data_IF_061280800090
#
_entry.id   IF_061280800090
#
_cell.length_a   1.000
_cell.length_b   1.000
_cell.length_c   1.000
_cell.angle_alpha   90.00
_cell.angle_beta   90.00
_cell.angle_gamma   90.00
#
_symmetry.space_group_name_H-M   'P 1'
#
loop_
_entity.id
_entity.type
_entity.pdbx_description
1 polymer ?
#
# COMPACT_ATOMS: atom_id res chain seq x y z
N UNK A 1 -0.37 22.11 22.32
CA UNK A 1 -0.83 21.28 21.08
C UNK A 1 0.10 20.07 21.17
N UNK A 2 -0.60 18.50 20.87
CA UNK A 2 0.42 17.80 21.24
C UNK A 2 1.13 17.83 19.91
N UNK A 3 2.39 17.51 20.12
CA UNK A 3 3.39 17.33 19.17
C UNK A 3 2.84 16.47 18.14
N UNK A 4 2.07 15.62 18.37
CA UNK A 4 2.35 14.60 17.44
C UNK A 4 0.68 14.71 16.50
N UNK A 5 0.17 15.60 16.81
CA UNK A 5 -1.54 16.43 16.21
C UNK A 5 -1.20 16.56 15.13
N UNK A 6 0.32 17.67 14.24
CA UNK A 6 0.27 17.80 12.85
C UNK A 6 0.76 16.73 11.99
N UNK A 7 1.43 15.50 13.13
CA UNK A 7 2.51 14.90 12.06
C UNK A 7 1.14 13.62 11.82
N UNK A 8 0.08 13.53 12.86
CA UNK A 8 -1.25 12.43 12.28
C UNK A 8 -1.90 13.01 11.81
N UNK A 9 -2.43 14.62 11.68
CA UNK A 9 -3.25 14.89 10.52
C UNK A 9 -2.26 14.85 9.50
N UNK A 10 -1.08 15.37 9.28
CA UNK A 10 -0.39 15.41 8.11
C UNK A 10 -0.46 13.52 7.41
N UNK A 11 -0.16 12.66 8.03
CA UNK A 11 -0.47 11.35 8.16
C UNK A 11 -2.07 11.08 7.42
N UNK A 12 -2.98 11.29 8.26
CA UNK A 12 -4.34 10.73 7.49
C UNK A 12 -4.64 11.57 6.47
N UNK A 13 -4.08 13.06 6.33
CA UNK A 13 -4.41 14.09 4.78
C UNK A 13 -3.50 13.06 3.80
N UNK A 14 -2.08 12.53 3.74
CA UNK A 14 -1.69 11.80 2.98
C UNK A 14 -2.22 10.34 2.52
N UNK A 15 -3.18 9.66 3.29
CA UNK A 15 -3.49 8.27 3.53
C UNK A 15 -4.82 9.15 2.35
N UNK A 16 -5.98 9.90 3.05
CA UNK A 16 -7.10 10.00 2.22
C UNK A 16 -7.00 10.29 0.92
N UNK A 17 -5.68 11.21 1.13
CA UNK A 17 -5.24 11.57 -0.47
C UNK A 17 -4.89 10.54 -1.36
N UNK A 18 -3.87 10.02 -0.37
CA UNK A 18 -3.49 9.06 -1.92
C UNK A 18 -4.25 7.99 -2.27
N UNK A 19 -5.34 7.25 -0.96
CA UNK A 19 -5.78 5.79 -1.32
C UNK A 19 -7.64 6.48 -2.07
N UNK A 20 -8.08 7.55 -1.96
CA UNK A 20 -9.53 7.99 -2.32
C UNK A 20 -9.32 9.17 -3.53
N UNK A 21 -8.48 10.36 -2.93
CA UNK A 21 -8.72 10.97 -4.09
C UNK A 21 -7.97 11.07 -5.25
N UNK A 22 -6.04 10.64 -5.29
CA UNK A 22 -5.97 10.42 -6.30
C UNK A 22 -6.46 9.14 -7.13
N UNK A 23 -6.84 8.37 -6.33
CA UNK A 23 -7.72 7.26 -7.59
C UNK A 23 -9.02 8.12 -7.70
N UNK A 24 -9.55 8.50 -7.55
CA UNK A 24 -10.86 8.64 -8.10
C UNK A 24 -10.71 9.97 -9.18
N UNK A 25 -9.48 10.65 -9.33
CA UNK A 25 -8.94 11.55 -9.95
C UNK A 25 -8.09 10.72 -11.13
N UNK A 26 -7.22 9.94 -10.89
CA UNK A 26 -6.51 9.20 -11.44
C UNK A 26 -7.98 8.37 -12.61
N UNK A 27 -8.69 7.68 -11.90
CA UNK A 27 -9.84 7.53 -12.98
C UNK A 27 -10.22 8.18 -13.59
N UNK A 28 -10.87 9.25 -13.27
CA UNK A 28 -11.37 10.11 -13.63
C UNK A 28 -10.38 11.08 -14.85
N UNK A 29 -9.28 11.03 -14.55
CA UNK A 29 -8.66 11.42 -15.69
C UNK A 29 -8.16 10.58 -16.89
N UNK A 30 -7.98 9.12 -16.74
CA UNK A 30 -7.83 8.16 -17.74
C UNK A 30 -8.79 8.17 -18.60
N UNK A 31 -9.92 8.36 -17.91
CA UNK A 31 -11.05 8.19 -18.81
C UNK A 31 -11.23 9.88 -19.66
N UNK A 32 -11.07 10.41 -19.12
CA UNK A 32 -11.17 11.57 -20.37
C UNK A 32 -9.89 11.45 -21.05
N UNK A 33 -8.91 11.17 -21.01
CA UNK A 33 -7.72 11.51 -21.65
C UNK A 33 -8.07 10.44 -23.10
N UNK A 34 -8.30 9.28 -21.97
CA UNK A 34 -8.20 8.53 -23.17
C UNK A 34 -9.36 8.16 -24.38
N UNK A 35 -10.62 9.34 -23.39
CA UNK A 35 -12.03 9.44 -24.79
C UNK A 35 -11.03 10.45 -25.57
N UNK A 36 -10.88 11.29 -24.86
CA UNK A 36 -10.22 12.48 -25.90
C UNK A 36 -9.08 12.35 -26.89
N UNK A 37 -8.08 11.32 -26.37
CA UNK A 37 -6.67 11.01 -27.49
C UNK A 37 -6.82 9.75 -27.90
N UNK A 38 -7.81 9.35 -27.50
CA UNK A 38 -7.53 7.54 -28.40
C UNK A 38 -9.22 7.30 -28.83
N UNK A 39 -10.34 7.45 -28.23
CA UNK A 39 -11.58 7.18 -28.92
C UNK A 39 -12.38 7.79 -29.70
N UNK A 40 -12.25 9.25 -29.60
CA UNK A 40 -12.56 10.32 -30.51
C UNK A 40 -11.55 10.15 -32.24
N UNK A 41 -10.45 9.98 -31.70
CA UNK A 41 -9.39 9.51 -33.03
C UNK A 41 -9.54 8.69 -34.33
N UNK A 42 -10.09 7.60 -33.20
CA UNK A 42 -9.89 6.19 -34.14
C UNK A 42 -11.54 5.97 -34.79
N UNK A 43 -12.10 6.49 -36.00
CA UNK A 43 -13.44 6.50 -36.71
C UNK A 43 -14.46 5.06 -35.85
N UNK A 44 -13.81 4.33 -36.01
CA UNK A 44 -14.87 3.13 -35.90
C UNK A 44 -14.92 3.20 -33.67
N UNK A 45 -13.84 3.79 -32.53
CA UNK A 45 -14.28 3.73 -31.88
C UNK A 45 -15.25 5.06 -31.16
N UNK A 46 -14.77 6.07 -32.44
CA UNK A 46 -15.87 7.51 -31.92
C UNK A 46 -17.38 6.80 -32.75
N UNK A 47 -17.70 5.65 -33.42
CA UNK A 47 -19.18 5.58 -33.82
C UNK A 47 -19.60 4.95 -33.14
N UNK A 48 -18.84 3.64 -31.99
CA UNK A 48 -19.84 3.08 -31.28
C UNK A 48 -19.76 3.79 -29.59
N UNK A 49 -18.40 4.62 -29.43
CA UNK A 49 -18.61 5.27 -27.99
C UNK A 49 -17.82 6.66 -28.05
N UNK A 50 -18.58 7.50 -29.11
CA UNK A 50 -17.84 8.41 -29.07
C UNK A 50 -18.19 9.48 -27.79
N UNK A 51 -19.34 9.07 -27.67
CA UNK A 51 -20.22 9.67 -26.52
C UNK A 51 -19.48 9.45 -24.50
N UNK A 52 -18.64 10.73 -24.05
CA UNK A 52 -17.59 10.64 -23.11
C UNK A 52 -18.88 9.71 -22.05
N UNK A 53 -19.97 10.40 -21.61
CA UNK A 53 -20.75 9.29 -20.97
C UNK A 53 -21.27 7.82 -20.86
N UNK A 54 -21.38 7.37 -22.29
CA UNK A 54 -21.33 5.90 -22.82
C UNK A 54 -20.07 5.25 -22.81
N UNK A 55 -19.12 6.17 -22.77
CA UNK A 55 -17.36 5.53 -22.61
C UNK A 55 -17.57 5.29 -21.19
N UNK A 56 -17.12 5.94 -20.27
CA UNK A 56 -17.08 6.12 -19.10
C UNK A 56 -18.23 5.11 -18.53
N UNK A 57 -19.07 4.97 -18.57
CA UNK A 57 -20.09 3.81 -18.15
C UNK A 57 -19.35 2.52 -18.34
N UNK A 58 -19.31 2.39 -19.87
CA UNK A 58 -19.18 1.09 -20.41
C UNK A 58 -17.68 0.68 -19.79
N UNK A 59 -16.73 1.96 -19.56
CA UNK A 59 -15.37 1.25 -19.33
C UNK A 59 -15.39 1.05 -17.69
N UNK A 60 -16.24 1.64 -16.77
CA UNK A 60 -16.77 1.30 -15.39
C UNK A 60 -17.07 0.25 -15.25
N UNK A 61 -17.81 -0.02 -16.17
CA UNK A 61 -18.40 -1.53 -15.43
C UNK A 61 -17.52 -2.85 -16.22
N UNK A 62 -15.94 -2.59 -16.92
CA UNK A 62 -15.42 -3.71 -17.10
C UNK A 62 -14.47 -3.29 -16.79
N UNK A 63 -13.73 -2.22 -16.06
CA UNK A 63 -12.63 -1.76 -15.10
C UNK A 63 -12.71 -2.72 -13.98
N UNK A 64 -14.14 -2.39 -13.48
CA UNK A 64 -14.08 -2.87 -12.03
C UNK A 64 -14.39 -4.54 -12.16
N UNK A 65 -14.82 -5.16 -12.68
CA UNK A 65 -14.53 -7.04 -12.87
C UNK A 65 -13.00 -7.10 -13.03
N UNK A 66 -11.86 -6.48 -14.47
CA UNK A 66 -10.98 -6.57 -14.51
C UNK A 66 -9.74 -6.93 -13.19
N UNK A 67 -10.35 -5.53 -12.37
CA UNK A 67 -9.43 -4.90 -11.17
C UNK A 67 -9.28 -6.20 -10.05
N UNK A 68 -10.94 -6.48 -9.53
CA UNK A 68 -11.30 -7.57 -8.90
C UNK A 68 -10.58 -9.20 -9.36
N UNK A 69 -10.42 -9.00 -10.85
CA UNK A 69 -9.94 -10.74 -11.02
C UNK A 69 -8.50 -10.37 -10.70
N UNK A 70 -7.82 -9.70 -11.46
CA UNK A 70 -6.13 -9.21 -11.13
C UNK A 70 -5.88 -8.93 -9.72
N UNK A 71 -6.47 -8.07 -9.12
CA UNK A 71 -6.56 -7.91 -7.53
C UNK A 71 -6.64 -9.67 -6.91
N UNK A 72 -7.49 -10.53 -7.23
CA UNK A 72 -7.65 -11.59 -6.60
C UNK A 72 -6.59 -12.29 -6.50
N UNK A 73 -6.10 -12.72 -7.95
CA UNK A 73 -5.02 -13.04 -8.21
C UNK A 73 -3.65 -12.82 -7.58
N UNK A 74 -3.62 -11.32 -7.33
CA UNK A 74 -2.31 -10.92 -6.73
C UNK A 74 -2.11 -11.33 -5.72
N UNK A 75 -3.36 -11.02 -4.61
CA UNK A 75 -3.78 -11.76 -3.42
C UNK A 75 -3.31 -13.05 -3.57
N UNK A 76 -3.29 -13.81 -4.42
CA UNK A 76 -3.53 -15.54 -4.31
C UNK A 76 -2.42 -16.13 -4.85
N UNK A 77 -1.17 -15.55 -5.54
CA UNK A 77 0.18 -16.12 -6.03
C UNK A 77 1.22 -14.84 -5.48
N UNK A 78 1.24 -13.95 -5.83
CA UNK A 78 2.16 -13.06 -5.62
C UNK A 78 2.34 -12.14 -4.06
N UNK A 79 1.00 -11.86 -3.81
CA UNK A 79 1.37 -11.73 -2.09
C UNK A 79 2.31 -12.30 -0.91
N UNK A 80 2.43 -13.38 -1.54
CA UNK A 80 3.11 -14.74 -0.62
C UNK A 80 4.59 -14.21 -0.60
N UNK A 81 4.88 -14.06 -2.17
CA UNK A 81 6.30 -13.70 -2.32
C UNK A 81 6.61 -12.64 -1.78
N UNK A 82 5.73 -11.20 -2.29
CA UNK A 82 6.46 -10.33 -1.51
C UNK A 82 5.95 -9.78 -0.27
N UNK A 83 5.83 -10.85 0.94
CA UNK A 83 5.68 -10.68 2.42
C UNK A 83 6.97 -11.59 2.47
N UNK A 84 7.51 -12.58 1.68
CA UNK A 84 8.55 -13.03 1.76
C UNK A 84 9.85 -12.48 1.86
N UNK A 85 10.05 -11.99 0.92
CA UNK A 85 11.16 -10.65 0.80
C UNK A 85 10.87 -9.84 1.33
N UNK A 86 9.89 -9.06 1.49
CA UNK A 86 10.02 -8.04 3.00
C UNK A 86 10.38 -8.64 4.27
N UNK A 87 10.45 -9.64 4.74
CA UNK A 87 10.50 -10.30 5.69
C UNK A 87 11.71 -10.76 6.01
N UNK A 88 12.20 -11.18 4.67
CA UNK A 88 13.72 -11.75 4.66
C UNK A 88 14.72 -10.14 4.61
N UNK A 89 14.11 -9.57 4.11
CA UNK A 89 15.56 -7.93 4.11
C UNK A 89 15.07 -7.30 5.34
N UNK A 90 14.23 -7.57 6.28
CA UNK A 90 13.91 -7.01 8.03
C UNK A 90 14.78 -7.34 8.56
N UNK A 91 16.20 -7.03 9.31
CA UNK A 91 17.34 -7.63 9.96
C UNK A 91 16.74 -7.08 11.27
N UNK A 92 15.69 -6.12 11.59
CA UNK A 92 15.34 -5.78 13.25
C UNK A 92 13.98 -6.58 13.34
N UNK A 93 13.31 -7.10 12.31
CA UNK A 93 12.19 -8.54 12.82
C UNK A 93 13.06 -9.80 13.16
N UNK A 94 14.41 -9.95 11.87
CA UNK A 94 15.00 -11.36 12.03
C UNK A 94 15.69 -11.01 13.57
N UNK A 95 16.24 -10.03 14.24
CA UNK A 95 16.82 -9.79 15.51
C UNK A 95 15.52 -10.02 16.66
N UNK A 96 14.66 -9.56 16.29
CA UNK A 96 13.64 -9.66 17.40
C UNK A 96 12.72 -11.30 17.51
N UNK A 97 12.96 -11.82 16.42
CA UNK A 97 12.92 -13.39 16.32
C UNK A 97 13.67 -14.70 16.61
N UNK A 98 14.72 -13.93 16.62
CA UNK A 98 16.11 -14.97 17.30
C UNK A 98 16.24 -14.52 18.63
N UNK A 99 16.00 -13.21 19.36
CA UNK A 99 16.09 -12.69 20.53
C UNK A 99 14.98 -13.69 21.55
N UNK A 100 13.85 -13.70 20.72
CA UNK A 100 12.70 -14.80 21.26
C UNK A 100 13.17 -15.97 21.34
N UNK A 101 13.23 -16.12 20.48
CA UNK A 101 13.87 -17.91 20.14
C UNK A 101 14.82 -18.45 21.42
N UNK A 102 15.78 -17.41 21.70
CA UNK A 102 17.13 -17.95 22.31
C UNK A 102 16.82 -17.73 23.80
N UNK A 103 15.83 -16.68 23.90
CA UNK A 103 15.15 -16.67 25.64
C UNK A 103 14.62 -17.72 25.67
N UNK A 104 13.35 -18.06 25.26
CA UNK A 104 12.90 -19.42 25.26
C UNK A 104 13.85 -21.00 25.39
N UNK A 105 14.46 -21.08 24.71
CA UNK A 105 15.90 -21.98 24.89
C UNK A 105 17.03 -21.75 26.13
N UNK A 106 16.80 -20.92 26.31
CA UNK A 106 17.52 -20.29 28.11
C UNK A 106 19.19 -20.18 27.19
N UNK A 107 19.28 -19.80 25.92
CA UNK A 107 20.34 -19.55 25.39
C UNK A 107 20.83 -17.92 25.19
N UNK A 108 19.67 -17.35 25.56
CA UNK A 108 20.01 -15.77 25.41
C UNK A 108 20.79 -14.99 26.58
N UNK A 109 21.86 -14.35 26.36
CA UNK A 109 22.24 -13.98 27.33
C UNK A 109 21.61 -12.77 27.80
N UNK A 110 22.15 -12.53 29.38
CA UNK A 110 21.09 -11.24 30.52
C UNK A 110 21.73 -9.91 29.39
N UNK A 111 22.63 -9.75 28.91
CA UNK A 111 23.01 -8.24 27.86
C UNK A 111 22.11 -8.31 27.11
N UNK A 112 21.90 -9.30 26.31
CA UNK A 112 21.29 -9.70 25.11
C UNK A 112 19.88 -8.77 25.56
N UNK A 113 19.15 -9.74 26.48
CA UNK A 113 17.49 -9.49 26.77
C UNK A 113 17.62 -7.97 27.34
N UNK A 114 18.77 -7.39 27.95
CA UNK A 114 18.39 -6.02 28.48
C UNK A 114 18.57 -5.20 26.87
N UNK A 115 19.41 -5.55 26.31
CA UNK A 115 19.61 -4.70 24.83
C UNK A 115 18.00 -4.55 24.09
N UNK A 116 17.25 -5.67 24.18
CA UNK A 116 16.37 -6.26 23.36
C UNK A 116 14.86 -5.34 23.99
N UNK A 117 15.13 -5.33 25.91
CA UNK A 117 14.20 -4.47 26.38
C UNK A 117 14.43 -3.21 25.91
N UNK A 118 15.28 -2.68 26.01
CA UNK A 118 15.76 -1.24 25.54
C UNK A 118 14.87 -0.54 24.08
N UNK A 119 15.06 -1.27 23.55
CA UNK A 119 14.39 -1.13 22.46
C UNK A 119 13.12 -0.98 21.98
N UNK A 120 12.71 -2.23 22.57
CA UNK A 120 11.47 -2.39 22.87
C UNK A 120 10.40 -1.11 23.52
N UNK A 121 10.96 -0.71 24.42
CA UNK A 121 11.18 0.68 25.18
C UNK A 121 11.09 1.85 24.49
N UNK A 122 12.02 1.84 23.83
CA UNK A 122 12.20 3.28 22.94
C UNK A 122 11.69 2.94 21.87
N UNK A 123 10.75 1.73 21.51
CA UNK A 123 9.62 2.00 20.44
C UNK A 123 8.47 2.94 21.20
N UNK A 124 8.09 2.34 22.36
CA UNK A 124 7.00 2.09 23.18
C UNK A 124 6.68 3.46 23.33
N UNK A 125 8.06 4.35 23.75
CA UNK A 125 8.07 5.92 24.10
C UNK A 125 7.95 6.71 22.82
N UNK A 126 8.12 5.90 21.75
CA UNK A 126 7.93 6.77 20.41
C UNK A 126 9.05 7.77 20.28
N UNK A 127 10.07 7.02 20.74
CA UNK A 127 11.79 7.81 20.49
C UNK A 127 11.97 7.59 19.18
N UNK A 128 12.46 8.44 18.70
CA UNK A 128 13.18 8.01 17.00
C UNK A 128 14.49 6.71 17.27
N UNK A 129 14.72 6.40 16.52
CA UNK A 129 15.37 5.23 16.89
C UNK A 129 17.09 5.75 15.92
N UNK A 130 17.76 6.38 16.73
CA UNK A 130 18.86 6.97 16.38
C UNK A 130 20.26 5.99 15.88
#
# INVERSE_FOLDING_TARGET
MDKLWVRRRWFDFRQGHSYYLIFLLSLGNFILISHRLLIERIPILDEIMGNLGIFSILFIFLYIPVAIIIGRWHRKSQLKIDLDVTLRQNPLFAKMIRVLLDAQTGEASKEELADFRRVLKQIEDGKELN
#
